data_IF_118939562082
#
_entry.id   IF_118939562082
#
_cell.length_a   1.000
_cell.length_b   1.000
_cell.length_c   1.000
_cell.angle_alpha   90.00
_cell.angle_beta   90.00
_cell.angle_gamma   90.00
#
_symmetry.space_group_name_H-M   'P 1'
#
loop_
_entity.id
_entity.type
_entity.pdbx_description
1 polymer ?
#
# COMPACT_ATOMS: atom_id res chain seq x y z
N UNK A 1 6.85 -5.72 1.71
CA UNK A 1 5.80 -6.75 0.74
C UNK A 1 4.85 -6.63 1.77
N UNK A 2 3.88 -6.50 0.98
CA UNK A 2 2.40 -6.78 0.89
C UNK A 2 1.96 -8.36 0.17
N UNK A 3 1.59 -9.28 1.17
CA UNK A 3 1.51 -10.76 0.89
C UNK A 3 0.54 -10.51 -0.23
N UNK A 4 0.04 -11.28 -1.39
CA UNK A 4 -1.12 -11.37 -2.75
C UNK A 4 -1.54 -10.20 -3.41
N UNK A 5 -0.40 -8.80 -3.55
CA UNK A 5 -0.52 -8.05 -3.78
C UNK A 5 -1.07 -7.76 -5.13
N UNK A 6 -0.93 -8.65 -5.85
CA UNK A 6 -1.73 -9.16 -7.42
C UNK A 6 -2.55 -10.00 -7.34
N UNK A 7 -3.46 -10.30 -7.90
CA UNK A 7 -4.73 -11.09 -8.49
C UNK A 7 -4.35 -12.50 -8.54
N UNK A 8 -2.82 -12.35 -9.13
CA UNK A 8 -2.47 -13.99 -8.92
C UNK A 8 -1.59 -14.00 -7.98
N UNK A 9 -1.72 -13.33 -6.78
CA UNK A 9 -0.78 -13.42 -5.53
C UNK A 9 0.49 -13.47 -5.42
N UNK A 10 1.52 -12.51 -6.48
CA UNK A 10 2.82 -12.49 -6.57
C UNK A 10 2.91 -11.41 -5.48
N UNK A 11 4.31 -11.10 -4.95
CA UNK A 11 4.63 -10.00 -3.70
C UNK A 11 5.70 -9.11 -4.60
N UNK A 12 5.77 -7.69 -4.51
CA UNK A 12 6.70 -7.06 -4.56
C UNK A 12 8.00 -7.62 -4.54
N UNK A 13 9.16 -7.24 -5.17
CA UNK A 13 10.25 -7.25 -4.89
C UNK A 13 10.99 -6.57 -4.86
N UNK A 14 12.13 -6.53 -3.81
CA UNK A 14 13.53 -5.78 -4.16
C UNK A 14 14.90 -6.45 -3.93
N UNK A 15 15.89 -5.63 -4.64
CA UNK A 15 17.27 -6.13 -4.71
C UNK A 15 18.05 -5.61 -4.01
N UNK A 16 18.33 -5.67 -3.29
CA UNK A 16 19.84 -5.37 -2.22
C UNK A 16 21.14 -5.64 -2.84
N UNK A 17 21.86 -5.54 -3.88
CA UNK A 17 23.08 -6.31 -4.10
C UNK A 17 23.75 -5.38 -5.59
N UNK A 18 24.75 -5.74 -5.97
CA UNK A 18 25.43 -5.53 -7.28
C UNK A 18 24.92 -6.55 -8.26
N UNK A 19 25.06 -5.98 -9.42
CA UNK A 19 24.25 -6.44 -10.75
C UNK A 19 25.65 -7.00 -11.55
N UNK A 20 25.52 -7.86 -12.51
CA UNK A 20 24.28 -8.88 -11.97
C UNK A 20 24.31 -9.94 -11.07
N UNK A 21 22.92 -10.16 -10.97
CA UNK A 21 22.27 -11.20 -9.77
C UNK A 21 23.25 -12.64 -9.75
N UNK A 22 23.52 -12.66 -9.03
CA UNK A 22 23.94 -14.26 -8.62
C UNK A 22 22.54 -15.39 -8.42
N UNK A 23 23.05 -16.60 -8.76
CA UNK A 23 21.87 -17.59 -8.17
C UNK A 23 21.86 -17.48 -6.57
N UNK A 24 23.09 -17.38 -5.48
CA UNK A 24 22.93 -17.06 -4.21
C UNK A 24 21.95 -15.66 -3.89
N UNK A 25 22.38 -14.66 -4.82
CA UNK A 25 21.73 -13.52 -4.55
C UNK A 25 19.80 -13.80 -4.38
N UNK A 26 19.41 -14.37 -5.75
CA UNK A 26 18.11 -14.75 -6.08
C UNK A 26 17.58 -15.74 -4.89
N UNK A 27 18.26 -16.41 -4.44
CA UNK A 27 18.00 -17.54 -3.61
C UNK A 27 17.84 -16.75 -1.99
N UNK A 28 18.83 -15.84 -1.87
CA UNK A 28 18.97 -14.61 -0.43
C UNK A 28 17.51 -14.24 0.05
N UNK A 29 17.52 -13.31 -1.36
CA UNK A 29 16.26 -12.77 -1.75
C UNK A 29 14.70 -13.32 -1.53
N UNK A 30 14.20 -14.75 -2.39
CA UNK A 30 13.54 -15.51 -1.77
C UNK A 30 13.35 -15.83 -0.48
N UNK A 31 14.08 -16.02 0.33
CA UNK A 31 14.55 -16.27 2.08
C UNK A 31 13.95 -14.75 2.29
N UNK A 32 14.63 -14.20 2.89
CA UNK A 32 14.16 -12.60 2.82
C UNK A 32 12.46 -12.26 2.65
N UNK A 33 12.11 -13.07 1.16
CA UNK A 33 10.54 -12.51 0.68
C UNK A 33 9.62 -13.80 2.23
N UNK A 34 10.47 -14.58 2.05
CA UNK A 34 9.17 -15.46 2.76
C UNK A 34 9.26 -15.20 4.20
N UNK A 35 10.48 -14.78 5.00
CA UNK A 35 10.40 -14.11 6.34
C UNK A 35 9.84 -12.92 6.26
N UNK A 36 9.74 -11.90 5.23
CA UNK A 36 8.49 -11.14 5.60
C UNK A 36 7.34 -11.60 5.66
N UNK A 37 7.09 -12.03 4.70
CA UNK A 37 5.71 -13.13 4.46
C UNK A 37 5.19 -13.45 6.29
N UNK A 38 6.22 -14.07 6.61
CA UNK A 38 5.70 -14.92 7.96
C UNK A 38 5.25 -14.07 9.07
N UNK A 39 6.44 -12.69 9.81
CA UNK A 39 6.27 -11.86 10.09
C UNK A 39 4.65 -10.98 10.35
N UNK A 40 4.19 -10.78 9.34
CA UNK A 40 2.72 -10.45 8.53
C UNK A 40 1.71 -11.35 9.04
N UNK A 41 1.86 -12.49 9.58
CA UNK A 41 1.21 -13.34 9.51
C UNK A 41 0.57 -13.72 11.05
N UNK A 42 1.73 -13.24 12.37
CA UNK A 42 1.51 -13.69 13.80
C UNK A 42 1.10 -12.88 14.73
N UNK A 43 0.45 -11.68 13.90
CA UNK A 43 -0.20 -10.80 15.50
C UNK A 43 -1.55 -10.93 15.71
N UNK A 44 -1.08 -11.98 16.10
CA UNK A 44 -2.75 -12.12 16.51
C UNK A 44 -2.75 -13.28 18.49
N UNK A 45 -2.24 -11.80 19.14
CA UNK A 45 -1.88 -12.52 20.36
C UNK A 45 -1.81 -11.49 21.67
N UNK A 46 -0.99 -10.33 20.90
CA UNK A 46 0.10 -9.57 21.92
C UNK A 46 -0.73 -8.24 21.66
N UNK A 47 -0.99 -7.57 22.61
CA UNK A 47 -1.45 -6.06 22.70
C UNK A 47 -0.08 -5.62 22.09
N UNK A 48 -0.64 -4.57 20.23
CA UNK A 48 0.09 -3.38 20.40
C UNK A 48 0.52 -2.31 20.80
N UNK A 49 1.68 -1.91 21.22
CA UNK A 49 1.93 -1.03 22.21
C UNK A 49 1.24 0.19 20.86
N UNK A 50 0.84 1.40 21.40
CA UNK A 50 0.49 2.77 20.77
C UNK A 50 1.42 3.69 21.23
N UNK A 51 2.10 4.43 20.71
CA UNK A 51 2.99 5.67 20.61
C UNK A 51 2.96 6.61 20.10
N UNK A 52 2.30 7.87 20.72
CA UNK A 52 1.80 8.94 20.54
C UNK A 52 0.48 8.95 19.73
N UNK A 53 0.22 9.90 18.59
CA UNK A 53 -0.65 10.30 17.79
C UNK A 53 -0.73 9.22 16.51
N UNK A 54 -2.03 9.20 16.02
CA UNK A 54 -2.35 8.30 14.66
C UNK A 54 -2.10 9.21 13.81
N UNK A 55 -1.94 8.32 12.52
CA UNK A 55 -2.05 8.81 11.41
C UNK A 55 -3.13 8.20 10.30
N UNK A 56 -4.05 8.57 10.10
CA UNK A 56 -5.37 7.53 9.04
C UNK A 56 -4.62 7.81 7.82
N UNK A 57 -4.10 6.91 6.91
CA UNK A 57 -4.21 6.27 6.16
C UNK A 57 -5.31 6.00 4.86
N UNK A 58 -5.33 6.31 3.28
CA UNK A 58 -6.43 6.45 2.75
C UNK A 58 -6.10 5.77 1.36
N UNK A 59 -6.29 4.76 0.68
CA UNK A 59 -5.92 4.35 -0.46
C UNK A 59 -7.34 3.84 -0.92
N UNK A 60 -7.42 4.74 -2.26
CA UNK A 60 -8.20 4.01 -3.63
C UNK A 60 -7.94 4.28 -4.99
N UNK A 61 -7.10 4.26 -5.42
CA UNK A 61 -6.36 4.50 -6.52
C UNK A 61 -6.71 3.90 -7.78
N UNK A 62 -7.42 2.47 -7.49
CA UNK A 62 -7.63 1.75 -8.35
C UNK A 62 -8.95 0.72 -8.26
N UNK A 63 -9.11 -0.49 -8.10
CA UNK A 63 -9.97 -1.10 -7.70
C UNK A 63 -9.99 -1.88 -6.07
N UNK A 64 -9.09 -1.30 -5.20
CA UNK A 64 -9.01 -1.92 -3.72
C UNK A 64 -9.61 -0.52 -2.89
N UNK A 65 -10.44 -0.46 -1.84
CA UNK A 65 -10.68 0.53 -0.72
C UNK A 65 -9.74 0.55 0.51
N UNK A 66 -8.81 0.74 0.65
CA UNK A 66 -7.77 0.46 2.15
C UNK A 66 -7.94 1.72 3.02
N UNK A 67 -7.87 1.27 4.10
CA UNK A 67 -7.21 2.12 5.47
C UNK A 67 -6.57 1.63 6.27
N UNK A 68 -5.68 2.25 7.27
CA UNK A 68 -4.51 1.67 7.94
C UNK A 68 -4.37 3.22 8.93
N UNK A 69 -3.69 2.50 9.99
CA UNK A 69 -3.86 3.67 10.96
C UNK A 69 -2.14 2.85 11.50
N UNK A 70 -1.21 4.13 12.12
CA UNK A 70 0.05 4.18 11.90
C UNK A 70 0.31 4.95 13.04
N UNK A 71 1.30 5.06 13.76
CA UNK A 71 1.71 5.20 15.06
C UNK A 71 2.68 6.62 14.81
N UNK A 72 3.12 7.25 15.78
CA UNK A 72 4.59 7.82 15.87
C UNK A 72 5.23 7.09 15.32
N UNK A 73 5.74 5.73 16.78
CA UNK A 73 6.59 5.02 15.83
C UNK A 73 6.84 4.51 14.39
N UNK A 74 5.69 4.61 13.91
CA UNK A 74 5.21 4.41 12.42
C UNK A 74 4.97 2.59 12.00
N UNK A 75 4.57 2.44 13.59
CA UNK A 75 3.62 1.08 13.63
C UNK A 75 2.48 0.91 13.20
N UNK A 76 2.27 0.21 12.05
CA UNK A 76 0.80 -0.08 11.98
C UNK A 76 -0.34 -0.80 13.00
N UNK A 77 -0.64 -0.05 13.17
CA UNK A 77 -1.66 -0.56 14.16
C UNK A 77 -3.00 -1.62 13.59
N UNK A 78 -3.39 -0.73 12.52
CA UNK A 78 -4.70 -1.50 12.03
C UNK A 78 -4.54 -1.49 10.35
N UNK A 79 -5.01 -2.29 9.85
CA UNK A 79 -4.89 -1.69 8.00
C UNK A 79 -5.92 -3.00 7.63
N UNK A 80 -7.60 -2.58 6.98
CA UNK A 80 -8.37 -3.00 6.61
C UNK A 80 -8.59 -2.48 4.95
N UNK A 81 -8.41 -3.88 3.90
CA UNK A 81 -8.39 -3.47 2.92
C UNK A 81 -9.75 -4.54 2.22
N UNK A 82 -10.81 -3.86 1.24
CA UNK A 82 -11.94 -4.23 0.91
C UNK A 82 -11.33 -4.25 -0.88
N UNK A 83 -11.29 -5.77 -1.46
CA UNK A 83 -11.12 -5.27 -2.63
C UNK A 83 -12.03 -5.59 -3.76
N UNK A 84 -12.34 -5.62 -4.70
CA UNK A 84 -13.10 -5.40 -5.98
C UNK A 84 -12.79 -6.63 -7.21
N UNK A 85 -11.89 -7.60 -6.73
CA UNK A 85 -11.27 -8.38 -7.59
C UNK A 85 -12.23 -9.22 -8.06
N UNK A 86 -13.25 -9.56 -7.06
CA UNK A 86 -14.22 -10.66 -7.38
C UNK A 86 -15.20 -10.47 -8.40
N UNK A 87 -15.62 -8.90 -8.19
CA UNK A 87 -16.54 -8.05 -9.21
C UNK A 87 -15.63 -7.77 -10.48
N UNK A 88 -14.61 -7.68 -10.49
CA UNK A 88 -13.59 -7.16 -11.90
C UNK A 88 -13.41 -7.86 -12.91
N UNK A 89 -13.08 -9.35 -11.96
CA UNK A 89 -12.70 -10.81 -12.69
C UNK A 89 -13.89 -11.07 -13.63
N UNK A 90 -15.05 -10.63 -13.13
CA UNK A 90 -16.53 -10.78 -14.36
C UNK A 90 -16.40 -9.91 -15.91
N UNK A 91 -15.53 -9.10 -15.69
CA UNK A 91 -15.71 -8.25 -16.72
C UNK A 91 -14.03 -8.43 -17.56
N UNK A 92 -13.08 -8.37 -17.03
CA UNK A 92 -11.99 -9.12 -17.91
C UNK A 92 -11.07 -7.85 -16.90
N UNK A 93 -11.07 -7.16 -16.22
CA UNK A 93 -10.08 -6.27 -15.85
C UNK A 93 -10.86 -4.98 -15.09
N UNK A 94 -10.47 -3.88 -14.82
CA UNK A 94 -11.12 -2.97 -13.98
C UNK A 94 -12.30 -2.33 -15.01
N UNK A 95 -12.95 -1.92 -14.46
CA UNK A 95 -14.29 -1.35 -14.84
C UNK A 95 -14.04 0.33 -13.91
N UNK A 96 -13.68 1.60 -14.73
CA UNK A 96 -13.04 2.51 -13.77
C UNK A 96 -14.69 3.16 -13.24
N UNK A 97 -15.68 3.36 -14.34
CA UNK A 97 -16.61 3.98 -13.41
C UNK A 97 -17.69 2.90 -12.50
N UNK A 98 -17.16 1.73 -12.18
CA UNK A 98 -17.80 0.65 -11.33
C UNK A 98 -17.08 0.69 -10.24
N UNK A 99 -15.37 1.01 -10.53
CA UNK A 99 -14.51 0.91 -9.63
C UNK A 99 -15.08 2.25 -8.66
N UNK A 100 -15.19 3.18 -9.41
CA UNK A 100 -15.41 4.77 -8.15
C UNK A 100 -17.06 4.48 -7.45
N UNK A 101 -17.71 4.02 -8.07
CA UNK A 101 -19.31 3.40 -7.04
C UNK A 101 -18.65 2.63 -6.27
N UNK A 102 -18.24 1.74 -6.20
CA UNK A 102 -17.74 0.50 -5.25
C UNK A 102 -17.14 1.76 -4.30
N UNK A 103 -15.97 2.64 -4.59
CA UNK A 103 -14.97 3.61 -3.23
C UNK A 103 -16.11 3.62 -2.75
N UNK A 104 -17.26 4.41 -3.46
CA UNK A 104 -18.17 5.12 -2.64
C UNK A 104 -18.95 3.75 -1.64
N UNK A 105 -19.02 3.24 -1.74
CA UNK A 105 -19.93 2.32 -0.86
C UNK A 105 -19.25 1.33 0.38
N UNK A 106 -17.93 1.65 0.02
CA UNK A 106 -16.94 1.09 1.16
C UNK A 106 -16.38 1.57 2.03
N UNK A 107 -16.00 2.93 1.52
CA UNK A 107 -14.90 3.92 2.50
C UNK A 107 -15.15 3.45 3.73
N UNK A 108 -16.72 4.15 3.67
CA UNK A 108 -17.08 4.49 5.21
C UNK A 108 -16.91 3.56 6.10
N UNK A 109 -17.17 2.30 5.82
CA UNK A 109 -17.24 1.10 6.22
C UNK A 109 -15.71 0.40 6.92
N UNK A 110 -14.93 0.69 5.80
CA UNK A 110 -13.23 0.38 5.66
C UNK A 110 -12.43 1.03 6.57
N UNK A 111 -12.99 2.64 6.85
CA UNK A 111 -12.36 3.15 7.70
C UNK A 111 -12.69 3.04 9.19
N UNK A 112 -14.10 3.00 9.02
CA UNK A 112 -14.92 3.06 10.69
C UNK A 112 -14.09 1.23 11.45
N UNK A 113 -13.94 0.13 10.64
CA UNK A 113 -13.43 -1.01 10.98
C UNK A 113 -11.80 -0.86 11.09
N UNK A 114 -11.32 -0.23 10.53
CA UNK A 114 -9.75 0.20 10.59
C UNK A 114 -9.80 0.59 12.09
N UNK A 115 -10.52 2.00 12.53
CA UNK A 115 -10.57 2.03 14.21
C UNK A 115 -10.68 1.23 14.87
N UNK A 116 -12.25 -0.07 14.60
CA UNK A 116 -12.47 -1.30 15.36
C UNK A 116 -11.47 -2.07 15.64
N UNK A 117 -10.45 -2.39 14.61
CA UNK A 117 -9.18 -3.14 14.68
C UNK A 117 -8.09 -2.69 15.68
N UNK A 118 -8.18 -1.49 15.12
CA UNK A 118 -7.02 -0.79 16.43
C UNK A 118 -7.44 -0.71 17.95
N UNK A 119 -9.01 -0.57 17.75
CA UNK A 119 -8.80 -0.67 19.23
C UNK A 119 -9.15 -1.71 19.80
N UNK A 120 -9.25 -2.95 19.32
CA UNK A 120 -8.84 -4.24 19.70
C UNK A 120 -7.37 -4.88 19.91
N UNK A 121 -6.86 -4.94 18.74
CA UNK A 121 -5.40 -4.58 18.99
C UNK A 121 -4.91 -3.95 19.75
N UNK A 122 -4.70 -3.14 20.27
CA UNK A 122 -4.03 -1.95 21.09
C UNK A 122 -4.92 -2.09 22.29
N UNK A 123 -6.06 -2.49 22.55
CA UNK A 123 -6.78 -2.83 24.07
C UNK A 123 -6.99 -1.79 24.52
N UNK A 124 -7.18 -0.01 23.90
CA UNK A 124 -7.92 0.92 23.98
C UNK A 124 -9.23 0.89 23.20
N UNK A 125 -9.79 0.82 24.08
CA UNK A 125 -11.57 0.93 23.75
C UNK A 125 -12.20 2.00 23.45
N UNK A 126 -11.26 3.05 23.85
CA UNK A 126 -11.58 4.56 23.82
C UNK A 126 -11.36 5.64 22.84
N UNK A 127 -10.46 4.93 22.26
CA UNK A 127 -9.74 5.03 21.18
C UNK A 127 -10.64 5.67 19.94
N UNK A 128 -10.41 7.02 19.37
CA UNK A 128 -11.71 7.74 18.75
C UNK A 128 -10.69 8.38 17.85
N UNK A 129 -11.27 9.59 16.78
CA UNK A 129 -11.12 10.12 15.48
C UNK A 129 -10.00 11.16 16.03
N UNK A 130 -10.15 11.57 17.82
CA UNK A 130 -9.45 12.94 18.54
C UNK A 130 -7.94 12.42 18.36
N UNK A 131 -8.09 11.31 18.54
CA UNK A 131 -6.14 11.03 18.21
C UNK A 131 -5.56 11.10 17.03
N UNK A 132 -6.18 11.37 16.08
CA UNK A 132 -5.95 11.37 14.49
C UNK A 132 -4.47 12.82 15.24
N UNK A 133 -3.46 12.73 14.12
CA UNK A 133 -2.84 14.07 14.09
C UNK A 133 -2.69 14.15 12.77
N UNK A 134 -3.09 13.52 11.73
CA UNK A 134 -3.05 13.70 10.14
C UNK A 134 -4.26 12.62 9.90
N UNK A 135 -4.59 12.82 8.35
CA UNK A 135 -5.44 12.10 7.81
C UNK A 135 -4.27 11.88 6.41
N UNK A 136 -4.03 11.13 6.00
CA UNK A 136 -3.23 10.79 4.86
C UNK A 136 -3.95 10.06 3.40
N UNK A 137 -4.11 10.57 2.43
CA UNK A 137 -4.56 9.73 0.97
C UNK A 137 -3.75 10.10 0.16
N UNK A 138 -3.80 8.84 -0.93
CA UNK A 138 -3.59 9.03 -2.39
C UNK A 138 -4.12 9.81 -3.21
N UNK A 139 -3.05 10.74 -3.77
CA UNK A 139 -3.64 11.80 -4.74
C UNK A 139 -3.62 11.44 -5.94
N UNK A 140 -2.46 10.62 -6.77
CA UNK A 140 -2.27 10.00 -7.79
C UNK A 140 -1.27 9.30 -7.77
N UNK A 141 -0.73 8.67 -8.84
CA UNK A 141 -1.38 8.46 -9.94
C UNK A 141 -2.33 7.52 -9.57
N UNK A 142 -3.68 6.83 -10.84
CA UNK A 142 -4.65 6.54 -10.63
C UNK A 142 -5.68 6.51 -11.28
N UNK A 143 -7.08 5.68 -11.42
CA UNK A 143 -8.34 6.01 -11.63
C UNK A 143 -8.94 7.52 -11.22
N UNK A 144 -8.91 8.14 -12.05
CA UNK A 144 -9.73 9.59 -11.76
C UNK A 144 -10.45 9.30 -10.63
N UNK A 145 -12.02 8.74 -11.15
CA UNK A 145 -13.26 8.66 -10.66
C UNK A 145 -13.10 7.93 -8.92
N UNK A 146 -11.63 6.92 -9.15
CA UNK A 146 -11.23 6.33 -7.48
C UNK A 146 -10.70 7.15 -6.84
N UNK A 147 -9.36 8.05 -7.06
CA UNK A 147 -8.86 8.92 -6.74
C UNK A 147 -9.74 10.28 -6.00
N UNK A 148 -10.87 10.76 -6.69
CA UNK A 148 -11.86 11.49 -6.42
C UNK A 148 -12.47 11.33 -4.85
N UNK A 149 -12.82 9.86 -4.93
CA UNK A 149 -13.88 9.67 -3.91
C UNK A 149 -12.89 9.65 -2.61
N UNK A 150 -11.61 8.84 -2.55
CA UNK A 150 -10.70 8.62 -1.31
C UNK A 150 -10.71 10.11 -1.14
N UNK A 151 -9.97 11.39 -1.81
CA UNK A 151 -9.54 12.95 -1.84
C UNK A 151 -10.75 12.81 -1.17
N UNK A 152 -12.03 13.29 -1.72
CA UNK A 152 -13.11 13.94 -0.70
C UNK A 152 -13.11 13.40 0.39
N UNK A 153 -13.39 12.21 0.49
CA UNK A 153 -13.54 11.53 1.91
C UNK A 153 -12.45 11.97 2.90
N UNK A 154 -11.25 11.76 2.27
CA UNK A 154 -10.24 12.66 3.66
C UNK A 154 -10.03 13.43 3.79
N UNK A 155 -10.38 14.31 2.99
CA UNK A 155 -10.27 15.98 3.29
C UNK A 155 -12.05 16.50 4.25
N UNK A 156 -12.86 16.02 3.79
CA UNK A 156 -14.04 16.00 4.36
C UNK A 156 -13.93 15.30 6.46
N UNK A 157 -13.08 13.90 6.79
CA UNK A 157 -12.73 13.86 7.60
C UNK A 157 -11.81 14.49 8.56
N UNK A 158 -10.87 14.72 7.78
CA UNK A 158 -9.53 15.53 8.46
C UNK A 158 -10.11 17.02 8.41
N UNK A 159 -11.01 17.88 8.05
CA UNK A 159 -11.93 18.84 8.32
C UNK A 159 -12.22 18.65 9.87
N UNK A 160 -13.06 17.62 9.56
CA UNK A 160 -14.16 17.00 10.55
C UNK A 160 -13.17 17.15 12.15
N UNK A 161 -12.30 16.82 11.81
CA UNK A 161 -11.25 16.06 13.15
C UNK A 161 -10.43 17.22 13.09
N UNK A 162 -10.37 18.25 12.61
CA UNK A 162 -9.31 19.68 12.42
C UNK A 162 -7.83 19.08 12.77
N UNK A 163 -7.49 17.98 11.71
CA UNK A 163 -6.31 17.72 11.53
C UNK A 163 -5.58 17.82 10.32
N UNK A 164 -4.59 18.24 9.64
CA UNK A 164 -3.82 18.19 8.25
C UNK A 164 -4.12 17.39 7.25
N UNK A 165 -4.33 17.44 6.33
CA UNK A 165 -4.37 16.23 5.32
C UNK A 165 -3.25 16.45 4.12
N UNK A 166 -2.68 15.29 4.06
CA UNK A 166 -1.32 14.88 3.98
C UNK A 166 -1.37 14.00 2.47
N UNK A 167 -1.29 14.89 1.24
CA UNK A 167 -1.53 14.23 -0.30
C UNK A 167 -0.29 12.95 -0.62
N UNK A 168 -0.46 11.78 -0.79
CA UNK A 168 0.55 10.72 -0.72
C UNK A 168 0.49 10.37 -2.57
N UNK A 169 2.08 10.34 -3.40
CA UNK A 169 2.04 9.87 -4.44
C UNK A 169 1.87 8.07 -4.24
N UNK A 170 0.82 7.52 -5.17
CA UNK A 170 0.38 6.03 -5.11
C UNK A 170 1.89 5.35 -4.90
N UNK A 171 2.51 5.72 -6.69
CA UNK A 171 4.24 5.19 -6.45
C UNK A 171 5.22 5.10 -5.41
N UNK A 172 5.10 6.55 -4.82
CA UNK A 172 6.03 6.63 -3.32
C UNK A 172 5.49 5.48 -2.42
N UNK A 173 4.27 5.36 -2.49
CA UNK A 173 3.43 4.47 -0.94
C UNK A 173 4.31 3.22 -1.45
N UNK A 174 4.11 2.31 -2.76
CA UNK A 174 5.03 1.22 -3.43
C UNK A 174 6.32 1.12 -2.80
N UNK A 175 6.83 2.28 -3.00
CA UNK A 175 8.41 2.55 -2.68
C UNK A 175 8.43 2.27 -0.94
N UNK A 176 7.90 2.97 -0.33
CA UNK A 176 7.86 2.69 1.12
C UNK A 176 7.15 1.60 1.75
N UNK A 177 6.32 1.07 1.05
CA UNK A 177 5.88 -0.24 1.55
C UNK A 177 6.94 -1.37 1.55
N UNK A 178 8.29 -1.38 1.17
CA UNK A 178 9.56 -1.90 1.26
C UNK A 178 10.09 -1.65 2.80
N UNK A 179 9.94 -0.47 2.70
CA UNK A 179 10.17 -0.44 4.23
C UNK A 179 9.95 -0.69 5.39
N UNK A 180 8.70 -0.70 5.29
CA UNK A 180 7.98 -1.46 6.32
C UNK A 180 8.29 -2.66 6.58
N UNK A 181 8.34 -3.74 5.43
CA UNK A 181 8.64 -5.25 5.39
C UNK A 181 10.03 -5.33 5.86
N UNK A 182 11.17 -4.19 5.45
CA UNK A 182 12.61 -4.08 5.50
C UNK A 182 12.74 -3.33 6.51
N UNK A 183 12.26 -3.26 7.75
CA UNK A 183 12.90 -1.58 8.46
C UNK A 183 14.51 -0.99 8.57
N UNK A 184 15.17 -2.09 7.79
CA UNK A 184 17.11 -2.08 7.89
C UNK A 184 17.54 -1.59 6.43
N UNK A 185 16.11 -1.28 5.61
CA UNK A 185 16.63 -0.85 4.57
C UNK A 185 17.02 0.61 4.49
N UNK A 186 17.71 0.78 3.51
CA UNK A 186 18.31 2.22 3.38
C UNK A 186 19.07 2.61 2.05
N UNK A 187 18.36 3.92 1.90
CA UNK A 187 19.03 4.30 0.51
C UNK A 187 20.76 4.62 0.86
N UNK A 188 21.52 4.91 -0.76
CA UNK A 188 20.99 4.53 -1.76
C UNK A 188 20.82 3.30 -2.20
N UNK A 189 19.45 3.42 -2.98
CA UNK A 189 19.28 1.46 -3.74
C UNK A 189 18.22 1.70 -5.01
N UNK A 190 18.50 0.84 -5.50
CA UNK A 190 17.45 1.14 -6.96
C UNK A 190 16.28 -0.40 -6.67
N UNK A 191 15.32 0.63 -7.23
CA UNK A 191 14.15 -0.38 -6.88
C UNK A 191 13.40 -0.94 -8.31
N UNK A 192 12.82 -1.69 -8.24
CA UNK A 192 11.48 -2.15 -9.75
C UNK A 192 10.19 -2.20 -9.34
N UNK A 193 9.66 -1.10 -9.38
CA UNK A 193 8.32 -0.94 -9.33
C UNK A 193 7.44 -1.76 -10.57
N UNK A 194 6.92 -2.82 -9.99
CA UNK A 194 6.39 -4.13 -11.25
C UNK A 194 4.92 -4.28 -10.56
N UNK A 195 4.14 -3.16 -11.07
CA UNK A 195 2.92 -3.08 -10.48
C UNK A 195 2.22 -3.39 -11.62
N UNK A 196 0.26 -3.25 -11.82
CA UNK A 196 -0.41 -3.02 -12.60
C UNK A 196 -0.34 -2.32 -13.75
N UNK A 197 0.96 -1.22 -13.29
CA UNK A 197 1.05 -0.35 -14.74
C UNK A 197 2.52 -0.98 -15.12
N UNK A 198 2.83 0.39 -16.45
CA UNK A 198 4.44 -0.13 -17.00
C UNK A 198 5.50 -0.03 -16.06
N UNK A 199 6.27 -1.31 -15.75
CA UNK A 199 7.55 -1.25 -15.00
C UNK A 199 8.32 0.01 -14.99
N UNK A 200 8.72 0.36 -14.08
CA UNK A 200 10.06 1.09 -13.79
C UNK A 200 10.87 0.73 -12.89
N UNK A 201 12.35 1.52 -13.21
CA UNK A 201 13.02 1.31 -12.22
C UNK A 201 13.62 2.51 -11.74
N UNK A 202 13.89 2.78 -10.43
CA UNK A 202 13.75 4.12 -9.66
C UNK A 202 15.04 4.19 -8.88
N UNK A 203 15.55 4.83 -9.28
CA UNK A 203 16.64 5.24 -7.88
C UNK A 203 16.28 5.81 -6.76
N UNK A 204 16.49 5.36 -5.78
CA UNK A 204 15.79 6.09 -4.72
C UNK A 204 17.28 6.44 -4.26
N UNK A 205 17.89 7.76 -3.91
CA UNK A 205 18.76 8.28 -3.71
C UNK A 205 18.69 8.97 -2.00
N UNK A 206 17.69 8.99 -1.56
CA UNK A 206 17.09 8.90 -0.11
C UNK A 206 15.92 9.35 -0.19
N UNK A 207 15.23 9.02 1.22
CA UNK A 207 13.77 8.57 1.59
C UNK A 207 12.97 10.28 0.88
N UNK A 208 12.17 10.09 0.00
CA UNK A 208 11.29 11.76 -0.58
C UNK A 208 12.46 11.71 -1.45
N UNK A 209 13.64 11.57 -1.63
CA UNK A 209 14.29 11.68 -3.37
C UNK A 209 14.50 10.95 -3.98
N UNK A 210 13.85 10.54 -5.35
CA UNK A 210 14.01 9.68 -6.58
C UNK A 210 14.37 10.34 -7.51
N UNK A 211 14.54 9.21 -8.64
CA UNK A 211 15.32 9.56 -10.03
C UNK A 211 14.91 8.31 -10.96
N UNK A 212 13.88 8.51 -11.37
CA UNK A 212 12.88 7.36 -12.55
C UNK A 212 14.08 7.15 -13.77
N UNK A 213 15.11 6.22 -13.22
CA UNK A 213 16.26 5.87 -14.45
C UNK A 213 15.41 4.85 -15.72
N UNK A 214 14.72 4.24 -15.53
CA UNK A 214 13.67 4.11 -17.33
C UNK A 214 12.60 3.11 -16.60
N UNK A 215 11.58 3.25 -17.57
CA UNK A 215 10.35 2.68 -17.88
C UNK A 215 10.23 2.08 -18.97
N UNK A 216 9.24 0.72 -18.94
CA UNK A 216 8.61 0.26 -20.15
C UNK A 216 7.81 1.01 -21.22
N UNK A 217 8.14 0.89 -22.34
CA UNK A 217 7.43 1.60 -23.10
C UNK A 217 6.54 0.85 -24.22
N UNK A 218 6.20 -0.68 -23.40
CA UNK A 218 5.72 -1.64 -23.61
C UNK A 218 4.39 -2.03 -22.81
N UNK A 219 4.23 -3.37 -23.13
CA UNK A 219 3.50 -4.18 -21.79
C UNK A 219 3.98 -4.26 -20.41
N UNK A 220 3.05 -4.36 -19.68
CA UNK A 220 3.46 -3.96 -18.08
C UNK A 220 4.05 -5.87 -17.46
N UNK A 221 4.51 -6.15 -17.13
CA UNK A 221 5.25 -7.49 -16.49
C UNK A 221 4.19 -8.31 -16.65
N UNK A 222 3.18 -8.19 -16.05
CA UNK A 222 1.68 -9.13 -15.67
C UNK A 222 1.40 -9.71 -17.33
N UNK A 223 1.24 -8.76 -18.49
CA UNK A 223 0.58 -8.59 -19.66
C UNK A 223 1.85 -9.55 -20.34
N UNK A 224 3.03 -9.19 -20.11
CA UNK A 224 4.31 -9.94 -20.83
C UNK A 224 4.17 -11.60 -20.59
N UNK A 225 4.28 -11.74 -19.93
CA UNK A 225 3.58 -13.26 -18.89
C UNK A 225 2.74 -13.94 -19.74
N UNK A 226 1.55 -12.75 -19.52
CA UNK A 226 0.15 -13.62 -20.11
C UNK A 226 0.43 -13.83 -22.03
N UNK A 227 0.86 -13.04 -22.25
CA UNK A 227 1.08 -12.87 -24.17
C UNK A 227 2.07 -14.33 -23.99
N UNK A 228 3.33 -14.13 -23.21
CA UNK A 228 3.89 -15.60 -23.78
C UNK A 228 3.13 -16.54 -23.38
N UNK A 229 2.58 -17.47 -22.17
CA UNK A 229 1.71 -17.95 -21.86
C UNK A 229 0.68 -18.80 -22.51
N UNK A 230 0.44 -17.81 -23.55
CA UNK A 230 -0.90 -18.21 -24.56
C UNK A 230 0.12 -18.85 -25.67
#
# INVERSE_FOLDING_TARGET
IRPRYYSDGENACIYEGPLPLSEHDVAGMELRLNAAAAHAGEAAGDCVPLEGKLILAIESSCDETAAALIDEAGTIVADVVASQIDFHSRFGGVVPEIASRKHIEAIGGVVIECLAQARERTGKADLSWNDLAAVSVTYAPGLVGALVVGAAFAKGLAWACDVPLIGVNHLEGHLYANKIACPDIKPPMVVSLVSGGPPMLVHVKDWGSYETMGSTLDDAVGEAFDKVAK
#
